data_IF_331653536631
#
_entry.id   IF_331653536631
#
_cell.length_a   1.000
_cell.length_b   1.000
_cell.length_c   1.000
_cell.angle_alpha   90.00
_cell.angle_beta   90.00
_cell.angle_gamma   90.00
#
_symmetry.space_group_name_H-M   'P 1'
#
loop_
_entity.id
_entity.type
_entity.pdbx_description
1 polymer ?
#
# COMPACT_ATOMS: atom_id res chain seq x y z
N UNK A 1 -14.19 -38.13 -27.79
CA UNK A 1 -13.53 -38.66 -26.24
C UNK A 1 -12.74 -38.43 -26.12
N UNK A 2 -11.86 -37.49 -25.44
CA UNK A 2 -10.80 -37.38 -25.00
C UNK A 2 -10.59 -36.57 -24.31
N UNK A 3 -10.53 -36.21 -22.88
CA UNK A 3 -10.59 -34.69 -21.92
C UNK A 3 -9.05 -34.80 -21.44
N UNK A 4 -8.12 -34.09 -21.66
CA UNK A 4 -6.44 -34.36 -21.37
C UNK A 4 -6.50 -32.69 -20.83
N UNK A 5 -6.96 -32.34 -19.42
CA UNK A 5 -7.34 -31.19 -18.59
C UNK A 5 -5.80 -31.41 -17.93
N UNK A 6 -4.37 -31.10 -18.19
CA UNK A 6 -3.18 -31.13 -17.28
C UNK A 6 -4.04 -30.08 -16.12
N UNK A 7 -3.73 -30.74 -15.08
CA UNK A 7 -3.77 -29.89 -13.88
C UNK A 7 -2.19 -29.68 -13.37
N UNK A 8 -1.80 -28.26 -14.06
CA UNK A 8 -0.91 -28.12 -13.58
C UNK A 8 -0.12 -28.16 -11.98
N UNK A 9 0.66 -28.41 -11.67
CA UNK A 9 0.96 -28.50 -9.99
C UNK A 9 1.12 -27.25 -9.39
N UNK A 10 -0.43 -26.44 -8.75
CA UNK A 10 -0.59 -25.87 -8.01
C UNK A 10 -0.52 -25.19 -6.77
N UNK A 11 -0.33 -26.84 -5.89
CA UNK A 11 0.06 -27.17 -4.50
C UNK A 11 1.07 -26.43 -3.97
N UNK A 12 2.14 -27.15 -5.01
CA UNK A 12 3.69 -27.30 -4.60
C UNK A 12 4.50 -25.57 -4.94
N UNK A 13 3.52 -24.95 -5.64
CA UNK A 13 3.99 -23.64 -5.81
C UNK A 13 3.54 -22.47 -4.85
N UNK A 14 2.34 -23.27 -4.30
CA UNK A 14 1.73 -22.17 -2.87
C UNK A 14 2.38 -22.27 -1.93
N UNK A 15 2.82 -23.90 -1.51
CA UNK A 15 3.53 -24.40 -0.64
C UNK A 15 5.12 -23.48 -0.70
N UNK A 16 5.55 -23.47 -1.61
CA UNK A 16 6.94 -23.04 -1.68
C UNK A 16 6.62 -21.22 -1.06
N UNK A 17 6.18 -20.77 -1.61
CA UNK A 17 5.45 -19.39 -1.74
C UNK A 17 5.27 -18.70 -0.17
N UNK A 18 4.62 -20.26 0.13
CA UNK A 18 4.32 -19.63 1.98
C UNK A 18 5.47 -20.00 2.62
N UNK A 19 6.27 -20.96 1.96
CA UNK A 19 7.48 -21.46 2.90
C UNK A 19 8.59 -20.33 3.06
N UNK A 20 8.80 -19.45 2.15
CA UNK A 20 9.46 -18.43 1.87
C UNK A 20 9.31 -17.26 2.46
N UNK A 21 7.63 -16.91 2.43
CA UNK A 21 6.95 -15.66 3.42
C UNK A 21 7.32 -16.07 4.65
N UNK A 22 7.19 -17.35 5.37
CA UNK A 22 7.92 -17.18 6.76
C UNK A 22 9.39 -17.31 6.55
N UNK A 23 9.64 -17.67 5.83
CA UNK A 23 11.41 -17.75 5.57
C UNK A 23 12.21 -15.90 6.16
N UNK A 24 11.54 -15.40 5.44
CA UNK A 24 11.59 -13.63 4.93
C UNK A 24 11.11 -13.37 6.65
N UNK A 25 10.03 -13.50 7.04
CA UNK A 25 9.21 -12.58 8.24
C UNK A 25 10.17 -13.27 8.96
N UNK A 26 10.34 -14.30 9.39
CA UNK A 26 10.26 -14.80 11.07
C UNK A 26 12.09 -15.29 10.80
N UNK A 27 12.99 -14.92 9.97
CA UNK A 27 14.28 -14.85 9.80
C UNK A 27 15.50 -14.41 9.50
N UNK A 28 14.63 -13.94 8.24
CA UNK A 28 15.77 -12.74 7.46
C UNK A 28 15.50 -11.56 8.08
N UNK A 29 14.22 -10.81 7.89
CA UNK A 29 13.49 -9.22 8.38
C UNK A 29 14.25 -9.30 9.82
N UNK A 30 13.78 -10.34 10.85
CA UNK A 30 14.58 -9.75 12.40
C UNK A 30 15.68 -9.36 12.28
N UNK A 31 16.88 -9.47 11.63
CA UNK A 31 18.10 -9.63 11.32
C UNK A 31 18.49 -8.17 11.40
N UNK A 32 18.28 -6.90 11.85
CA UNK A 32 18.80 -5.49 11.51
C UNK A 32 19.82 -5.23 10.21
N UNK A 33 21.36 -6.23 10.42
CA UNK A 33 21.94 -6.29 8.64
C UNK A 33 21.08 -6.44 7.65
N UNK A 34 20.52 -7.59 7.74
CA UNK A 34 19.67 -7.31 6.34
C UNK A 34 18.61 -6.55 6.35
N UNK A 35 18.12 -6.28 6.90
CA UNK A 35 17.23 -5.07 6.79
C UNK A 35 17.51 -3.64 6.30
N UNK A 36 18.65 -3.45 6.80
CA UNK A 36 19.55 -2.24 6.45
C UNK A 36 20.15 -2.92 5.08
N UNK A 37 20.40 -3.73 4.82
CA UNK A 37 21.13 -4.06 3.14
C UNK A 37 20.05 -4.22 2.29
N UNK A 38 19.30 -4.78 2.55
CA UNK A 38 17.69 -4.94 1.58
C UNK A 38 17.56 -3.20 1.56
N UNK A 39 17.46 -2.72 2.57
CA UNK A 39 16.66 -0.98 2.29
C UNK A 39 17.62 -0.67 1.44
N UNK A 40 19.01 -0.36 1.21
CA UNK A 40 19.96 0.13 0.45
C UNK A 40 20.08 -0.69 -0.91
N UNK A 41 20.07 -2.00 -0.85
CA UNK A 41 20.00 -2.32 -2.58
C UNK A 41 18.55 -1.86 -3.11
N UNK A 42 17.34 -2.05 -2.17
CA UNK A 42 16.14 -1.15 -2.78
C UNK A 42 16.38 -0.06 -3.40
N UNK A 43 16.96 0.98 -2.64
CA UNK A 43 17.02 2.49 -2.75
C UNK A 43 18.15 2.31 -4.31
N UNK A 44 19.46 1.86 -4.02
CA UNK A 44 20.00 1.79 -5.13
C UNK A 44 19.32 1.15 -6.75
N UNK A 45 18.62 0.13 -6.27
CA UNK A 45 17.80 -0.33 -7.58
C UNK A 45 16.93 0.65 -8.38
N UNK A 46 16.21 1.36 -6.91
CA UNK A 46 15.13 2.35 -7.65
C UNK A 46 15.85 3.79 -8.21
N UNK A 47 16.87 4.14 -7.64
CA UNK A 47 18.09 5.74 -8.00
C UNK A 47 18.26 5.04 -9.73
N UNK A 48 19.07 3.71 -9.48
CA UNK A 48 19.04 3.23 -10.89
C UNK A 48 18.01 3.91 -12.21
N UNK A 49 16.92 3.49 -11.47
CA UNK A 49 15.34 3.91 -12.56
C UNK A 49 15.03 5.08 -12.21
N UNK A 50 15.97 5.72 -12.22
CA UNK A 50 15.49 7.22 -12.18
C UNK A 50 14.00 7.95 -11.15
N UNK A 51 14.41 7.38 -10.10
CA UNK A 51 13.72 7.24 -9.05
C UNK A 51 13.41 7.58 -8.01
N UNK A 52 13.41 8.68 -7.34
CA UNK A 52 13.83 9.36 -5.57
C UNK A 52 12.79 8.67 -5.12
N UNK A 53 13.80 8.05 -3.76
CA UNK A 53 13.93 7.41 -2.86
C UNK A 53 13.96 8.04 -1.40
N UNK A 54 13.41 8.27 -0.69
CA UNK A 54 13.55 8.59 0.97
C UNK A 54 13.22 7.23 1.86
N UNK A 55 13.89 7.22 2.96
CA UNK A 55 13.64 6.30 4.04
C UNK A 55 13.14 6.91 4.92
N UNK A 56 11.94 6.80 5.45
CA UNK A 56 10.82 7.57 6.59
C UNK A 56 11.72 6.78 7.89
N UNK A 57 11.88 7.85 8.95
CA UNK A 57 12.71 7.46 10.29
C UNK A 57 11.73 6.99 10.99
N UNK A 58 10.39 7.51 10.95
CA UNK A 58 8.95 6.47 11.81
C UNK A 58 7.83 6.11 10.82
N UNK A 59 6.95 6.12 10.93
CA UNK A 59 5.72 5.02 10.18
C UNK A 59 5.78 5.76 8.74
N UNK A 60 5.87 4.62 7.81
CA UNK A 60 5.46 5.19 6.40
C UNK A 60 4.51 5.69 5.94
N UNK A 61 3.47 4.89 6.29
CA UNK A 61 2.08 5.48 5.99
C UNK A 61 1.91 7.15 6.22
N UNK A 62 2.22 7.58 7.09
CA UNK A 62 2.27 8.96 7.70
C UNK A 62 3.28 9.95 6.78
N UNK A 63 4.37 9.57 6.30
CA UNK A 63 5.59 10.13 5.71
C UNK A 63 4.65 10.36 4.17
N UNK A 64 3.96 9.25 3.83
CA UNK A 64 3.52 9.49 2.18
C UNK A 64 2.76 10.26 2.13
N UNK A 65 1.85 10.08 3.03
CA UNK A 65 0.51 11.35 3.42
C UNK A 65 1.20 12.60 3.46
N UNK A 66 2.34 13.16 4.09
CA UNK A 66 2.83 13.99 4.43
C UNK A 66 3.18 14.63 3.28
N UNK A 67 4.25 13.91 2.34
CA UNK A 67 4.98 14.38 1.46
C UNK A 67 3.99 14.40 0.11
N UNK A 68 2.73 13.73 0.31
CA UNK A 68 1.78 13.72 -1.08
C UNK A 68 1.43 15.08 -1.08
N UNK A 69 0.73 15.63 0.63
CA UNK A 69 -0.07 17.19 0.66
C UNK A 69 0.87 18.44 0.22
N UNK A 70 2.32 18.17 0.65
CA UNK A 70 3.51 18.86 0.13
C UNK A 70 3.92 19.35 -0.82
N UNK A 71 3.66 17.91 -1.75
CA UNK A 71 3.92 18.07 -3.32
C UNK A 71 2.43 18.84 -4.21
N UNK A 72 1.35 18.44 -3.01
CA UNK A 72 0.16 18.71 -3.86
C UNK A 72 -0.24 20.43 -3.57
N UNK A 73 0.97 21.54 -3.21
CA UNK A 73 0.88 22.71 -2.95
C UNK A 73 1.44 23.15 -4.73
N UNK A 74 2.22 22.14 -4.94
CA UNK A 74 3.40 22.88 -6.47
C UNK A 74 2.98 21.91 -7.89
N UNK A 75 2.03 20.76 -7.34
CA UNK A 75 1.97 20.02 -8.49
C UNK A 75 0.24 19.93 -8.40
N UNK A 76 -0.70 20.02 -10.01
CA UNK A 76 -1.37 19.88 -10.32
C UNK A 76 -2.62 18.73 -9.94
N UNK A 77 -1.53 17.54 -9.70
CA UNK A 77 -2.15 16.48 -9.96
C UNK A 77 -1.01 15.24 -9.15
N UNK A 78 -1.46 14.74 -7.72
CA UNK A 78 -0.90 14.46 -6.93
C UNK A 78 -1.23 12.46 -6.77
N UNK A 79 -0.39 11.47 -7.33
CA UNK A 79 -1.08 10.41 -6.75
C UNK A 79 -0.26 9.27 -5.37
N UNK A 80 -0.68 8.90 -4.92
CA UNK A 80 -0.19 7.81 -4.19
C UNK A 80 -0.82 6.70 -4.22
N UNK A 81 0.23 5.47 -4.35
CA UNK A 81 -0.20 4.41 -4.40
C UNK A 81 0.23 3.48 -3.39
N UNK A 82 -0.75 2.83 -2.79
CA UNK A 82 -1.13 1.74 -1.79
C UNK A 82 -1.86 1.09 -1.36
N UNK A 83 -1.86 -0.38 -1.09
CA UNK A 83 -3.02 -1.12 -0.99
C UNK A 83 -3.38 -1.49 0.57
N UNK A 84 -2.59 -0.38 1.51
CA UNK A 84 -3.98 -0.59 3.32
C UNK A 84 -4.44 0.23 3.39
N UNK A 85 -5.10 0.12 4.13
CA UNK A 85 -6.58 0.86 4.54
C UNK A 85 -5.92 1.88 5.22
N UNK A 86 -5.14 1.77 6.14
CA UNK A 86 -4.77 2.88 6.56
C UNK A 86 -4.62 4.52 5.96
N UNK A 87 -3.79 3.70 4.94
CA UNK A 87 -3.10 4.96 4.26
C UNK A 87 -4.20 6.01 3.55
N UNK A 88 -5.79 5.31 3.21
CA UNK A 88 -6.43 6.22 2.83
C UNK A 88 -7.16 6.27 3.96
N UNK A 89 -7.48 5.78 5.32
CA UNK A 89 -8.13 6.45 6.61
C UNK A 89 -6.73 8.02 6.76
N UNK A 90 -5.85 8.07 6.92
CA UNK A 90 -5.04 8.56 6.92
C UNK A 90 -4.92 9.79 5.82
N UNK A 91 -5.43 9.50 4.78
CA UNK A 91 -5.55 10.69 3.75
C UNK A 91 -6.65 11.21 3.67
N UNK A 92 -7.73 10.38 3.92
CA UNK A 92 -9.06 11.61 4.15
C UNK A 92 -8.99 12.24 5.34
N UNK A 93 -8.19 11.84 6.48
CA UNK A 93 -8.09 12.82 7.93
C UNK A 93 -7.25 13.98 7.77
N UNK A 94 -6.54 13.65 6.82
CA UNK A 94 -5.41 14.76 6.78
C UNK A 94 -4.86 15.95 5.90
N UNK A 95 -6.47 15.33 4.79
CA UNK A 95 -6.22 16.08 3.04
C UNK A 95 -7.18 17.04 3.17
N UNK A 96 -6.33 18.23 2.84
CA UNK A 96 -7.51 19.50 2.91
C UNK A 96 -8.46 19.01 1.75
N UNK A 97 -10.02 19.73 2.33
CA UNK A 97 -11.54 19.20 1.23
C UNK A 97 -10.53 19.28 -0.32
N UNK A 98 -9.97 20.43 -0.64
CA UNK A 98 -9.82 21.00 -1.93
C UNK A 98 -8.72 20.49 -2.80
N UNK A 99 -8.16 19.16 -1.56
CA UNK A 99 -7.14 18.93 -2.35
C UNK A 99 -7.01 17.84 -3.79
N UNK A 100 -6.16 17.95 -4.66
CA UNK A 100 -6.05 17.41 -5.74
C UNK A 100 -5.31 16.30 -5.85
N UNK A 101 -5.48 15.36 -4.83
CA UNK A 101 -5.01 14.30 -4.74
C UNK A 101 -5.47 13.10 -4.86
N UNK A 102 -5.00 12.11 -5.33
CA UNK A 102 -5.54 10.50 -5.59
C UNK A 102 -5.34 9.49 -5.25
N UNK A 103 -6.14 8.68 -4.39
CA UNK A 103 -5.28 7.35 -4.12
C UNK A 103 -5.24 6.33 -5.22
N UNK A 104 -4.10 5.61 -6.00
CA UNK A 104 -4.29 4.20 -6.51
C UNK A 104 -3.90 3.47 -5.89
N UNK A 105 -5.10 2.20 -6.05
CA UNK A 105 -4.97 1.10 -5.46
C UNK A 105 -4.59 0.14 -6.86
N UNK A 106 -3.28 -0.40 -6.73
CA UNK A 106 -2.95 -1.66 -7.80
C UNK A 106 -3.61 -2.54 -7.67
N UNK A 107 -3.84 -2.83 -9.14
CA UNK A 107 -4.55 -4.21 -9.15
C UNK A 107 -3.88 -5.18 -8.66
N UNK A 108 -4.37 -6.35 -8.36
CA UNK A 108 -4.29 -7.64 -8.27
C UNK A 108 -4.03 -8.79 -8.74
N UNK A 109 -3.75 -9.72 -10.10
CA UNK A 109 -3.84 -10.37 -10.90
C UNK A 109 -4.49 -9.42 -11.95
N UNK A 110 -6.08 -10.27 -12.23
CA UNK A 110 -6.59 -9.81 -12.96
C UNK A 110 -7.92 -8.37 -12.94
N UNK A 111 -7.51 -7.96 -11.69
CA UNK A 111 -8.31 -6.75 -11.25
C UNK A 111 -7.40 -5.56 -11.69
N UNK A 112 -8.49 -4.85 -12.41
CA UNK A 112 -7.48 -3.11 -13.31
C UNK A 112 -7.24 -2.50 -11.85
N UNK A 113 -6.37 -1.70 -11.86
CA UNK A 113 -5.88 -0.49 -10.90
C UNK A 113 -7.24 0.55 -10.97
N UNK A 114 -7.23 0.50 -9.62
CA UNK A 114 -8.46 1.96 -9.20
C UNK A 114 -8.12 3.12 -9.07
N UNK A 115 -8.45 4.11 -8.95
CA UNK A 115 -8.19 5.52 -8.49
C UNK A 115 -9.29 6.06 -8.18
N UNK A 116 -8.86 6.80 -6.59
CA UNK A 116 -9.60 7.08 -5.93
C UNK A 116 -9.64 9.04 -5.79
N UNK A 117 -10.14 9.43 -5.76
CA UNK A 117 -10.22 11.26 -5.98
C UNK A 117 -10.19 11.37 -4.02
N UNK A 118 -9.33 12.34 -3.05
CA UNK A 118 -9.20 12.22 -1.99
C UNK A 118 -10.74 13.14 -1.70
N UNK A 119 -11.17 14.13 -2.41
CA UNK A 119 -12.23 14.88 -2.49
C UNK A 119 -13.29 14.19 -2.59
N UNK A 120 -13.44 13.07 -3.24
CA UNK A 120 -14.67 12.62 -3.21
C UNK A 120 -14.71 11.47 -2.46
N UNK A 121 -13.91 10.81 -1.70
CA UNK A 121 -13.82 10.08 -0.89
C UNK A 121 -14.42 10.99 0.84
N UNK A 122 -13.96 11.75 0.63
CA UNK A 122 -14.22 12.96 1.74
C UNK A 122 -15.93 13.72 1.57
N UNK A 123 -16.53 13.49 0.88
CA UNK A 123 -17.62 13.80 0.35
C UNK A 123 -18.20 12.58 0.81
N UNK A 124 -17.94 11.21 0.29
CA UNK A 124 -18.59 9.76 0.43
C UNK A 124 -18.63 9.56 2.12
N UNK A 125 -17.90 9.64 2.61
CA UNK A 125 -17.02 9.49 3.79
C UNK A 125 -17.35 10.44 4.77
N UNK A 126 -19.28 10.80 5.17
CA UNK A 126 -19.57 12.04 5.86
C UNK A 126 -18.86 12.04 7.70
N UNK A 127 -18.46 11.72 8.07
CA UNK A 127 -17.57 10.87 9.05
C UNK A 127 -16.62 10.54 9.45
N UNK A 128 -15.04 11.39 8.84
CA UNK A 128 -13.68 10.69 8.91
C UNK A 128 -13.29 10.53 10.45
N UNK A 129 -13.78 10.99 11.27
CA UNK A 129 -13.41 10.54 13.05
C UNK A 129 -14.29 9.68 13.25
N UNK A 130 -15.45 9.02 12.53
CA UNK A 130 -15.86 7.78 13.23
C UNK A 130 -15.27 6.87 12.31
N UNK A 131 -14.61 6.55 11.20
CA UNK A 131 -13.72 5.78 10.57
C UNK A 131 -12.70 5.48 11.17
N UNK A 132 -12.02 6.88 11.96
CA UNK A 132 -10.76 6.79 12.72
C UNK A 132 -11.30 5.57 13.61
N UNK A 133 -12.25 6.20 14.11
CA UNK A 133 -12.63 5.25 15.85
C UNK A 133 -12.90 3.95 15.43
N UNK A 134 -13.66 3.73 14.48
CA UNK A 134 -13.99 2.29 13.89
C UNK A 134 -12.61 1.13 13.61
N UNK A 135 -11.68 1.78 12.72
CA UNK A 135 -10.27 1.55 12.74
C UNK A 135 -9.59 0.78 13.85
N UNK A 136 -9.71 1.75 15.09
CA UNK A 136 -9.07 1.88 16.03
C UNK A 136 -9.76 1.03 17.49
N UNK A 137 -10.94 0.95 16.82
CA UNK A 137 -11.74 -0.16 17.49
C UNK A 137 -11.43 -1.81 16.71
N UNK A 138 -11.62 -2.04 15.89
CA UNK A 138 -11.22 -3.11 14.98
C UNK A 138 -10.56 -3.80 15.27
N UNK A 139 -8.54 -2.77 15.79
CA UNK A 139 -7.29 -3.39 15.75
C UNK A 139 -7.08 -4.49 14.25
N UNK A 140 -6.66 -3.58 13.58
CA UNK A 140 -5.91 -3.64 12.43
C UNK A 140 -6.43 -4.72 11.39
N UNK A 141 -7.24 -5.38 11.48
CA UNK A 141 -7.90 -6.72 10.73
C UNK A 141 -9.24 -6.38 9.91
N UNK A 142 -9.55 -4.81 9.13
CA UNK A 142 -10.71 -5.35 8.46
C UNK A 142 -9.82 -5.24 6.96
N UNK A 143 -9.59 -6.54 6.81
CA UNK A 143 -9.32 -6.96 5.47
C UNK A 143 -10.22 -6.23 4.78
N UNK A 144 -10.17 -5.32 3.66
CA UNK A 144 -11.09 -4.07 3.04
C UNK A 144 -12.40 -5.11 2.03
N UNK A 145 -13.31 -5.71 2.94
CA UNK A 145 -14.50 -6.23 2.37
C UNK A 145 -15.56 -4.83 2.24
N UNK A 146 -15.22 -3.82 2.02
CA UNK A 146 -15.97 -2.81 1.40
C UNK A 146 -16.55 -2.46 -0.33
N UNK A 147 -17.34 -3.44 -0.84
CA UNK A 147 -17.53 -3.48 -2.17
C UNK A 147 -16.52 -3.94 -3.24
#
# INVERSE_FOLDING_TARGET
MCRSRCVCDKPIEQSLATSLSQFYRNIFLPVEMNKTRLIQLLTQKKSAEGIETTIATGDADTYIVRCALEKSISHLIVAITGQEVDLVVLLIVLAPPESNIYFMKPGKRKVEVKLFSTRKLQKELSFPQTILLLHAFSDCDITSAIY
#
